data_IF_224036994840
#
_entry.id   IF_224036994840
#
_cell.length_a   1.000
_cell.length_b   1.000
_cell.length_c   1.000
_cell.angle_alpha   90.00
_cell.angle_beta   90.00
_cell.angle_gamma   90.00
#
_symmetry.space_group_name_H-M   'P 1'
#
loop_
_entity.id
_entity.type
_entity.pdbx_description
1 polymer ?
#
# COMPACT_ATOMS: atom_id res chain seq x y z
N UNK A 1 -32.79 24.40 -3.13
CA UNK A 1 -32.58 23.58 -3.83
C UNK A 1 -31.95 21.90 -3.62
N UNK A 2 -32.19 21.01 -2.57
CA UNK A 2 -31.48 20.16 -2.31
C UNK A 2 -31.74 19.08 -3.24
N UNK A 3 -30.36 18.69 -3.78
CA UNK A 3 -30.16 17.96 -4.80
C UNK A 3 -30.60 16.41 -4.35
N UNK A 4 -31.11 16.03 -5.17
CA UNK A 4 -31.99 14.54 -4.84
C UNK A 4 -30.53 13.15 -5.56
N UNK A 5 -29.42 13.28 -5.31
CA UNK A 5 -27.95 12.44 -5.56
C UNK A 5 -27.68 11.32 -4.90
N UNK A 6 -28.63 11.11 -3.36
CA UNK A 6 -28.10 10.41 -2.51
C UNK A 6 -28.24 8.99 -2.46
N UNK A 7 -29.46 8.71 -3.14
CA UNK A 7 -30.43 7.15 -3.46
C UNK A 7 -29.15 6.77 -4.24
N UNK A 8 -28.37 6.99 -4.98
CA UNK A 8 -27.76 6.06 -6.26
C UNK A 8 -26.44 6.03 -6.00
N UNK A 9 -25.42 6.72 -5.07
CA UNK A 9 -24.72 6.20 -4.29
C UNK A 9 -24.36 4.98 -3.37
N UNK A 10 -25.37 4.98 -2.59
CA UNK A 10 -25.06 4.53 -1.74
C UNK A 10 -25.97 2.87 -2.20
N UNK A 11 -26.54 2.55 -3.50
CA UNK A 11 -26.32 1.24 -3.74
C UNK A 11 -25.31 0.62 -4.74
N UNK A 12 -24.00 0.89 -4.30
CA UNK A 12 -22.82 0.52 -4.72
C UNK A 12 -21.50 -0.09 -4.06
N UNK A 13 -22.37 -0.20 -2.10
CA UNK A 13 -21.75 -0.95 -1.26
C UNK A 13 -22.71 -1.58 -1.12
N UNK A 14 -22.34 -2.80 -1.37
CA UNK A 14 -22.93 -4.41 -1.52
C UNK A 14 -22.48 -4.48 0.14
N UNK A 15 -23.26 -4.68 0.95
CA UNK A 15 -22.75 -4.91 2.17
C UNK A 15 -23.16 -3.78 3.43
N UNK A 16 -23.44 -3.00 3.15
CA UNK A 16 -24.08 -2.09 4.37
C UNK A 16 -25.04 -2.19 4.76
N UNK A 17 -25.48 -2.83 5.79
CA UNK A 17 -27.27 -2.94 6.02
C UNK A 17 -27.36 -1.40 6.78
N UNK A 18 -28.16 -0.48 6.29
CA UNK A 18 -28.58 0.70 6.68
C UNK A 18 -29.87 0.17 7.85
N UNK A 19 -28.70 0.63 8.72
CA UNK A 19 -30.25 0.36 9.83
C UNK A 19 -30.65 2.01 9.95
N UNK A 20 -31.66 1.89 10.10
CA UNK A 20 -32.74 3.14 10.34
C UNK A 20 -32.71 2.89 11.85
N UNK A 21 -31.87 3.29 12.69
CA UNK A 21 -32.34 4.00 14.05
C UNK A 21 -31.55 5.27 14.30
N UNK A 22 -32.25 5.64 14.67
CA UNK A 22 -31.73 7.09 14.82
C UNK A 22 -30.86 6.86 16.25
N UNK A 23 -29.02 7.13 15.71
CA UNK A 23 -28.08 6.20 16.48
C UNK A 23 -28.05 7.68 17.48
N UNK A 24 -27.93 7.52 18.72
CA UNK A 24 -27.05 8.39 19.28
C UNK A 24 -25.87 8.82 19.08
N UNK A 25 -25.18 9.88 18.97
CA UNK A 25 -24.30 10.12 18.60
C UNK A 25 -22.94 9.53 18.55
N UNK A 26 -22.62 8.02 17.67
CA UNK A 26 -21.68 7.59 17.77
C UNK A 26 -20.30 8.26 18.72
N UNK A 27 -19.57 8.01 19.49
CA UNK A 27 -18.34 8.64 19.34
C UNK A 27 -17.39 8.64 18.18
N UNK A 28 -17.15 10.20 17.56
CA UNK A 28 -16.37 10.16 16.26
C UNK A 28 -15.05 9.40 16.28
N UNK A 29 -15.07 7.89 15.55
CA UNK A 29 -13.96 7.01 15.38
C UNK A 29 -12.84 7.56 14.67
N UNK A 30 -11.76 8.24 14.78
CA UNK A 30 -10.76 9.37 14.64
C UNK A 30 -9.49 8.15 14.00
N UNK A 31 -9.39 8.17 12.61
CA UNK A 31 -8.77 6.90 11.97
C UNK A 31 -6.83 7.37 11.66
N UNK A 32 -6.01 7.22 12.38
CA UNK A 32 -5.12 8.14 12.12
C UNK A 32 -4.18 7.06 10.76
N UNK A 33 -4.04 8.25 9.67
CA UNK A 33 -3.67 7.87 8.47
C UNK A 33 -2.25 8.78 8.00
N UNK A 34 -1.23 7.35 7.24
CA UNK A 34 -0.06 8.03 7.24
C UNK A 34 -0.29 8.38 5.74
N UNK A 35 0.44 9.06 4.74
CA UNK A 35 0.66 9.06 3.50
C UNK A 35 1.74 9.07 3.42
N UNK A 36 2.45 8.51 2.19
CA UNK A 36 3.92 8.35 1.79
C UNK A 36 3.36 8.26 0.14
N UNK A 37 3.69 9.30 -0.25
CA UNK A 37 3.63 9.71 -1.60
C UNK A 37 4.30 9.15 -2.17
N UNK A 38 5.82 8.85 -2.35
CA UNK A 38 6.66 8.67 -3.05
C UNK A 38 7.11 9.29 -3.98
N UNK A 39 7.70 8.82 -4.77
CA UNK A 39 8.46 9.43 -6.01
C UNK A 39 7.07 9.82 -7.68
N UNK A 40 7.45 10.96 -8.21
CA UNK A 40 6.92 11.04 -9.69
C UNK A 40 5.51 10.93 -9.57
N UNK A 41 4.71 10.46 -10.41
CA UNK A 41 3.27 10.16 -10.23
C UNK A 41 2.73 9.56 -9.11
N UNK A 42 3.34 9.03 -8.28
CA UNK A 42 2.96 8.88 -6.84
C UNK A 42 2.28 10.18 -5.89
N UNK A 43 3.22 10.96 -6.03
CA UNK A 43 2.48 12.74 -5.80
C UNK A 43 1.62 12.69 -5.71
N UNK A 44 1.13 12.71 -6.94
CA UNK A 44 -0.17 13.11 -7.75
C UNK A 44 -1.55 12.41 -7.47
N UNK A 45 -1.17 11.39 -7.30
CA UNK A 45 -1.98 9.93 -7.09
C UNK A 45 -2.71 9.81 -6.09
N UNK A 46 -1.42 10.30 -5.26
CA UNK A 46 -1.59 10.49 -3.68
C UNK A 46 -2.54 11.88 -2.92
N UNK A 47 -2.16 12.85 -3.71
CA UNK A 47 -3.08 13.65 -3.71
C UNK A 47 -4.80 13.44 -4.13
N UNK A 48 -4.52 12.81 -5.19
CA UNK A 48 -6.33 12.49 -5.49
C UNK A 48 -6.90 11.38 -4.76
N UNK A 49 -5.84 10.85 -3.95
CA UNK A 49 -6.42 9.70 -3.07
C UNK A 49 -6.84 10.68 -1.44
N UNK A 50 -6.32 11.37 -1.70
CA UNK A 50 -6.49 12.60 -0.26
C UNK A 50 -7.87 13.27 -0.70
N UNK A 51 -8.09 13.58 -1.96
CA UNK A 51 -9.70 14.31 -1.79
C UNK A 51 -10.89 13.01 -1.53
N UNK A 52 -10.36 11.83 -2.17
CA UNK A 52 -11.35 11.04 -2.11
C UNK A 52 -11.66 10.71 -0.37
N UNK A 53 -10.10 11.10 0.40
CA UNK A 53 -10.67 10.57 2.19
C UNK A 53 -11.32 12.05 2.58
N UNK A 54 -11.12 13.48 2.16
CA UNK A 54 -11.70 14.57 2.65
C UNK A 54 -13.58 14.25 1.82
N UNK A 55 -14.01 13.48 0.72
CA UNK A 55 -15.14 13.56 0.61
C UNK A 55 -16.03 12.67 1.93
N UNK A 56 -15.14 11.48 1.85
CA UNK A 56 -15.55 10.08 2.93
C UNK A 56 -15.96 11.36 4.75
N UNK A 57 -14.87 12.26 4.87
CA UNK A 57 -15.02 12.94 5.99
C UNK A 57 -16.87 14.29 5.78
N UNK A 58 -16.60 14.97 4.58
CA UNK A 58 -17.55 15.30 4.48
C UNK A 58 -18.76 14.50 4.16
N UNK A 59 -19.31 13.16 3.87
CA UNK A 59 -20.25 13.00 3.83
C UNK A 59 -20.42 11.68 4.77
N UNK A 60 -19.75 11.23 5.37
CA UNK A 60 -20.11 10.10 6.35
C UNK A 60 -19.40 10.31 7.62
N UNK A 61 -19.48 9.44 8.64
CA UNK A 61 -19.26 9.78 10.26
C UNK A 61 -18.15 9.56 10.14
N UNK A 62 -16.89 9.20 9.24
CA UNK A 62 -15.49 8.75 8.90
C UNK A 62 -14.68 10.13 9.33
N UNK A 63 -13.64 9.75 10.30
CA UNK A 63 -12.51 11.16 10.27
C UNK A 63 -11.51 10.17 10.19
N UNK A 64 -10.36 11.38 9.48
CA UNK A 64 -9.35 10.90 9.25
C UNK A 64 -8.08 12.07 9.92
N UNK A 65 -7.19 11.44 10.57
CA UNK A 65 -6.09 12.47 11.26
C UNK A 65 -4.66 12.16 10.11
N UNK A 66 -4.49 12.40 9.56
CA UNK A 66 -3.52 12.93 8.06
C UNK A 66 -2.34 13.01 8.57
N UNK A 67 -1.33 12.57 8.49
CA UNK A 67 -0.19 12.37 8.48
C UNK A 67 0.96 12.40 7.40
N UNK A 68 1.34 13.17 6.51
CA UNK A 68 2.58 13.00 5.23
C UNK A 68 3.56 12.78 5.53
N UNK A 69 4.58 12.11 5.20
CA UNK A 69 5.87 11.54 5.68
C UNK A 69 6.61 11.29 3.80
N UNK A 70 7.58 12.40 3.82
CA UNK A 70 8.27 12.34 2.40
C UNK A 70 9.20 11.22 1.97
N UNK A 71 8.86 10.52 1.05
CA UNK A 71 9.95 8.93 1.25
C UNK A 71 10.15 8.82 -0.99
N UNK A 72 11.00 7.79 -0.62
CA UNK A 72 11.93 7.45 -2.41
C UNK A 72 12.76 7.67 -2.50
N UNK A 73 12.93 7.83 -4.19
CA UNK A 73 14.54 8.11 -4.73
C UNK A 73 14.44 9.41 -4.92
N UNK A 74 13.49 10.12 -5.17
CA UNK A 74 13.85 11.65 -4.75
C UNK A 74 13.86 12.06 -3.51
N UNK A 75 13.35 11.69 -2.55
CA UNK A 75 14.02 12.26 -1.31
C UNK A 75 15.26 11.67 -0.72
N UNK A 76 15.46 10.29 -1.62
CA UNK A 76 16.84 10.43 -1.57
C UNK A 76 18.08 10.79 -2.09
N UNK A 77 17.86 11.25 -2.86
CA UNK A 77 18.43 12.34 -3.87
C UNK A 77 18.74 13.84 -3.36
N UNK A 78 17.81 14.07 -2.55
CA UNK A 78 17.86 15.67 -1.83
C UNK A 78 18.66 15.42 -0.35
N UNK A 79 18.13 14.43 0.44
CA UNK A 79 18.45 14.40 1.74
C UNK A 79 19.90 13.21 2.02
N UNK A 80 19.84 12.12 1.04
CA UNK A 80 20.37 11.25 1.31
C UNK A 80 20.11 9.47 1.96
N UNK A 81 18.85 9.87 2.33
CA UNK A 81 17.89 9.14 3.13
C UNK A 81 16.63 8.62 2.25
N UNK A 82 16.01 6.91 2.09
CA UNK A 82 14.76 7.17 1.76
C UNK A 82 13.77 7.43 2.05
N UNK A 83 13.83 8.02 3.13
CA UNK A 83 13.04 8.71 4.45
C UNK A 83 13.42 9.24 5.77
N UNK A 84 12.78 9.54 6.24
CA UNK A 84 12.97 10.61 7.68
C UNK A 84 13.23 9.80 8.27
N UNK A 85 13.91 9.64 9.36
CA UNK A 85 14.43 9.10 10.67
C UNK A 85 13.34 9.06 11.47
N UNK A 86 12.81 7.63 11.93
CA UNK A 86 11.70 7.50 12.90
C UNK A 86 10.39 7.31 12.03
N UNK A 87 10.43 7.05 10.62
CA UNK A 87 9.36 7.04 9.53
C UNK A 87 8.58 5.45 10.17
N UNK A 88 9.39 4.72 9.98
CA UNK A 88 8.78 3.35 10.73
C UNK A 88 7.98 3.10 12.06
N UNK A 89 8.74 3.45 12.56
CA UNK A 89 7.87 4.00 14.25
C UNK A 89 7.28 4.73 13.67
N UNK A 90 6.60 5.66 12.94
CA UNK A 90 5.54 6.42 13.20
C UNK A 90 4.39 5.33 12.49
N UNK A 91 4.97 5.09 11.20
CA UNK A 91 3.89 4.04 10.64
C UNK A 91 3.25 2.80 11.60
N UNK A 92 4.71 2.27 12.41
CA UNK A 92 3.93 1.08 12.98
C UNK A 92 3.12 1.36 14.07
N UNK A 93 3.52 2.53 14.51
CA UNK A 93 2.84 3.06 16.39
C UNK A 93 1.90 3.71 16.27
N UNK A 94 1.94 4.88 15.33
CA UNK A 94 0.74 5.94 15.03
C UNK A 94 0.10 5.64 13.80
N UNK A 95 -0.15 4.92 12.88
CA UNK A 95 -1.11 4.52 12.19
C UNK A 95 -1.85 2.99 12.20
N UNK A 96 -3.46 3.91 11.48
CA UNK A 96 -4.25 2.36 11.50
C UNK A 96 -4.25 2.10 10.32
N UNK A 97 -3.79 3.30 9.46
CA UNK A 97 -3.21 2.80 7.70
C UNK A 97 -2.52 3.28 7.08
N UNK A 98 -2.05 2.78 6.08
CA UNK A 98 -0.78 3.58 5.74
C UNK A 98 -1.35 3.59 3.99
N UNK A 99 -1.45 4.85 3.38
CA UNK A 99 -1.65 5.08 1.48
C UNK A 99 -0.53 5.10 1.35
N UNK A 100 -0.26 4.66 0.28
CA UNK A 100 1.60 4.58 -0.14
C UNK A 100 1.36 4.86 -2.08
N UNK A 101 1.98 5.73 -2.48
CA UNK A 101 2.09 5.62 -3.70
C UNK A 101 3.58 5.05 -4.04
N UNK A 102 3.82 5.51 -5.32
CA UNK A 102 4.83 4.88 -6.22
C UNK A 102 5.98 5.27 -5.58
N UNK A 103 6.72 4.51 -5.56
CA UNK A 103 8.34 4.02 -5.47
C UNK A 103 9.01 4.04 -6.61
N UNK A 104 10.00 4.68 -7.09
CA UNK A 104 11.28 4.37 -7.64
C UNK A 104 11.24 5.58 -8.77
N UNK A 105 12.50 6.28 -8.39
CA UNK A 105 13.27 7.19 -9.70
C UNK A 105 14.22 6.57 -10.07
N UNK A 106 14.15 6.75 -11.26
CA UNK A 106 15.62 5.55 -12.10
C UNK A 106 16.67 6.41 -11.68
N UNK A 107 16.90 7.52 -11.69
CA UNK A 107 18.60 8.14 -11.06
C UNK A 107 18.82 8.08 -10.08
N UNK A 108 18.25 7.31 -9.01
CA UNK A 108 18.46 7.32 -7.86
C UNK A 108 18.70 5.89 -7.01
N UNK A 109 20.13 5.71 -7.13
CA UNK A 109 20.85 4.48 -6.93
C UNK A 109 21.44 4.73 -5.69
N UNK A 110 21.65 3.72 -4.69
CA UNK A 110 22.15 3.30 -3.59
C UNK A 110 23.35 3.09 -3.83
N UNK A 111 24.78 2.96 -2.77
CA UNK A 111 25.86 2.64 -3.18
C UNK A 111 26.01 1.23 -3.53
N UNK A 112 25.49 0.51 -3.48
CA UNK A 112 25.62 -1.23 -3.62
C UNK A 112 24.48 -1.34 -5.38
N UNK A 113 24.64 -0.33 -5.92
CA UNK A 113 23.68 -0.35 -7.58
C UNK A 113 22.10 -0.32 -7.27
N UNK A 114 21.72 -0.59 -6.02
CA UNK A 114 20.12 -0.64 -6.34
C UNK A 114 19.22 0.55 -6.04
N UNK A 115 18.76 0.06 -6.41
CA UNK A 115 17.00 1.64 -6.51
C UNK A 115 17.28 1.91 -5.07
N UNK A 116 17.10 3.27 -5.17
CA UNK A 116 16.51 4.09 -3.48
C UNK A 116 15.06 3.83 -3.60
N UNK A 117 14.85 3.65 -2.22
CA UNK A 117 13.00 3.56 -1.80
C UNK A 117 13.10 2.13 -1.93
N UNK A 118 13.42 1.42 -2.16
CA UNK A 118 13.37 -0.50 -1.53
C UNK A 118 13.37 -0.49 -0.47
N UNK A 119 13.70 0.22 0.36
CA UNK A 119 13.57 0.29 2.19
C UNK A 119 12.20 0.57 2.24
N UNK A 120 11.88 1.48 1.78
CA UNK A 120 10.64 1.86 2.45
C UNK A 120 9.48 0.60 2.16
N UNK A 121 9.51 0.28 1.21
CA UNK A 121 8.62 -0.80 1.09
C UNK A 121 8.36 -2.53 1.30
N UNK A 122 10.18 -2.64 1.40
CA UNK A 122 10.67 -3.49 1.84
C UNK A 122 10.35 -3.56 3.78
N UNK A 123 10.73 -2.68 4.14
CA UNK A 123 11.03 -2.48 5.42
C UNK A 123 9.54 -2.51 6.11
N UNK A 124 8.35 -2.09 5.07
CA UNK A 124 7.13 -1.72 5.92
C UNK A 124 6.72 -2.87 5.74
N UNK A 125 6.69 -4.11 4.03
CA UNK A 125 5.97 -5.57 4.13
C UNK A 125 6.60 -6.51 5.67
N UNK A 126 7.95 -6.46 5.42
CA UNK A 126 8.44 -7.53 6.63
C UNK A 126 8.39 -7.14 8.26
N UNK A 127 8.95 -5.98 8.35
CA UNK A 127 8.87 -5.17 9.92
C UNK A 127 6.90 -4.84 10.50
N UNK A 128 6.24 -4.85 9.30
CA UNK A 128 5.02 -4.41 9.99
C UNK A 128 4.26 -6.25 9.55
N UNK A 129 4.85 -7.15 9.26
CA UNK A 129 4.36 -8.72 9.10
C UNK A 129 3.13 -8.16 8.40
N UNK A 130 3.52 -7.37 7.16
CA UNK A 130 2.29 -7.87 6.44
C UNK A 130 1.93 -9.07 5.51
N UNK A 131 1.41 -10.04 5.68
CA UNK A 131 1.39 -11.08 5.06
C UNK A 131 0.37 -11.27 3.92
N UNK A 132 -0.96 -10.60 3.82
CA UNK A 132 -1.33 -11.29 2.55
C UNK A 132 -1.26 -9.29 1.58
N UNK A 133 -0.92 -9.50 0.50
CA UNK A 133 -1.28 -8.80 -0.67
C UNK A 133 -2.20 -9.32 -1.53
N UNK A 134 -3.16 -8.20 -0.86
CA UNK A 134 -4.76 -8.14 -1.95
C UNK A 134 -4.74 -7.36 -3.20
N UNK A 135 -5.29 -8.37 -4.31
CA UNK A 135 -5.19 -7.63 -5.12
C UNK A 135 -6.52 -8.06 -6.18
N UNK A 136 -7.28 -6.87 -6.12
CA UNK A 136 -8.64 -6.86 -6.67
C UNK A 136 -8.51 -6.67 -7.94
N UNK A 137 -9.23 -7.56 -9.26
CA UNK A 137 -8.83 -7.29 -10.22
C UNK A 137 -10.49 -7.39 -10.82
N UNK A 138 -10.82 -5.97 -11.45
CA UNK A 138 -11.95 -6.17 -12.00
C UNK A 138 -11.76 -5.28 -13.00
N UNK A 139 -12.56 -5.78 -14.71
CA UNK A 139 -12.72 -5.17 -16.08
C UNK A 139 -14.49 -4.56 -15.71
N UNK A 140 -13.98 -3.35 -16.13
CA UNK A 140 -14.96 -2.50 -16.15
C UNK A 140 -15.67 -2.21 -17.53
N UNK A 141 -16.92 -2.41 -17.79
CA UNK A 141 -17.52 -2.52 -19.03
C UNK A 141 -16.93 -1.01 -19.69
N UNK A 142 -16.62 -0.67 -21.43
CA UNK A 142 -15.48 0.18 -22.00
C UNK A 142 -14.23 0.14 -21.89
N UNK A 143 -13.31 -0.68 -21.54
CA UNK A 143 -12.11 -0.69 -20.81
C UNK A 143 -11.87 -1.71 -22.06
N UNK A 144 -11.18 -1.16 -23.09
CA UNK A 144 -10.17 -1.93 -24.04
C UNK A 144 -8.73 -2.68 -23.40
N UNK A 145 -8.39 -3.64 -23.58
CA UNK A 145 -7.30 -4.15 -23.73
C UNK A 145 -6.18 -3.86 -25.25
N UNK A 146 -5.32 -3.40 -25.08
CA UNK A 146 -3.90 -3.49 -25.39
C UNK A 146 -2.94 -4.55 -26.09
N UNK A 147 -3.59 -5.08 -27.52
CA UNK A 147 -2.99 -5.76 -27.81
C UNK A 147 -2.67 -5.26 -28.82
N UNK A 148 -1.11 -6.05 -29.23
CA UNK A 148 0.32 -5.62 -30.81
C UNK A 148 -0.21 -4.18 -30.85
N UNK A 149 -0.23 -3.13 -30.24
CA UNK A 149 -0.68 -1.75 -30.67
C UNK A 149 -1.66 -1.04 -30.91
N UNK A 150 -2.83 -2.28 -31.03
CA UNK A 150 -4.55 -1.87 -30.71
C UNK A 150 -5.10 -2.34 -29.50
N UNK A 151 -6.45 -1.14 -29.57
CA UNK A 151 -7.15 -1.21 -28.71
C UNK A 151 -8.49 -2.37 -29.11
N UNK A 152 -8.79 -3.23 -28.01
CA UNK A 152 -9.77 -3.95 -28.68
C UNK A 152 -10.49 -5.12 -26.84
N UNK A 153 -11.81 -5.21 -26.82
CA UNK A 153 -12.33 -6.02 -26.00
C UNK A 153 -11.61 -7.37 -26.36
N UNK A 154 -11.02 -8.00 -24.97
CA UNK A 154 -10.51 -9.31 -25.67
C UNK A 154 -11.36 -10.71 -24.29
N UNK A 155 -12.32 -9.86 -22.94
CA UNK A 155 -12.54 -9.91 -22.33
C UNK A 155 -13.75 -9.70 -22.36
N UNK A 156 -15.14 -10.46 -21.59
CA UNK A 156 -16.33 -9.77 -20.69
C UNK A 156 -15.94 -9.38 -19.41
N UNK A 157 -16.66 -8.16 -19.29
CA UNK A 157 -16.62 -7.22 -18.18
C UNK A 157 -17.30 -8.35 -17.12
N UNK A 158 -18.12 -9.03 -17.78
CA UNK A 158 -19.40 -9.79 -16.65
C UNK A 158 -18.27 -10.68 -15.92
N UNK A 159 -17.18 -11.17 -17.14
CA UNK A 159 -16.40 -12.32 -16.44
C UNK A 159 -15.47 -12.13 -15.72
N UNK A 160 -15.12 -11.02 -15.44
CA UNK A 160 -13.75 -10.51 -14.52
C UNK A 160 -14.06 -9.85 -13.72
N UNK A 161 -13.78 -10.49 -12.48
CA UNK A 161 -14.27 -9.85 -11.32
C UNK A 161 -13.69 -10.60 -10.07
N UNK A 162 -12.36 -10.48 -9.70
CA UNK A 162 -11.54 -11.43 -8.77
C UNK A 162 -10.68 -11.40 -7.82
N UNK A 163 -10.27 -11.61 -6.67
CA UNK A 163 -9.14 -11.23 -5.70
C UNK A 163 -8.22 -12.06 -6.01
N UNK A 164 -7.53 -11.30 -6.36
CA UNK A 164 -5.54 -12.70 -6.19
C UNK A 164 -5.35 -11.94 -5.00
N UNK A 165 -4.99 -13.25 -4.10
CA UNK A 165 -3.95 -13.09 -2.71
C UNK A 165 -2.73 -13.41 -2.73
N UNK A 166 -1.84 -12.88 -2.75
CA UNK A 166 -0.19 -13.07 -2.83
C UNK A 166 0.49 -12.62 -1.32
N UNK A 167 1.04 -13.95 -0.91
CA UNK A 167 1.77 -14.01 0.28
C UNK A 167 2.79 -13.44 -0.19
N UNK A 168 3.53 -12.26 1.13
CA UNK A 168 4.33 -11.80 1.04
C UNK A 168 5.49 -11.71 1.79
N UNK A 169 5.63 -12.36 2.56
CA UNK A 169 6.85 -12.67 3.78
C UNK A 169 7.59 -13.80 3.89
N UNK A 170 7.31 -14.54 3.59
CA UNK A 170 8.24 -16.16 3.11
C UNK A 170 8.78 -16.26 1.73
N UNK A 171 9.37 -17.49 1.94
CA UNK A 171 10.46 -18.13 0.38
C UNK A 171 11.08 -16.83 -0.26
N UNK A 172 11.39 -16.69 -1.02
CA UNK A 172 12.41 -15.19 -1.82
C UNK A 172 12.07 -14.42 -1.07
N UNK A 173 11.26 -13.98 -0.95
CA UNK A 173 10.84 -12.74 -0.59
C UNK A 173 11.60 -12.43 0.84
N UNK A 174 11.45 -13.58 2.01
CA UNK A 174 12.11 -13.57 3.63
C UNK A 174 13.62 -13.25 2.92
N UNK A 175 14.09 -13.92 2.08
CA UNK A 175 15.43 -14.57 1.70
C UNK A 175 16.28 -12.78 1.28
N UNK A 176 15.32 -11.96 0.41
CA UNK A 176 15.78 -10.71 0.22
C UNK A 176 15.53 -9.55 1.13
N UNK A 177 14.43 -9.64 1.89
CA UNK A 177 14.20 -8.90 3.21
C UNK A 177 15.42 -9.00 4.41
N UNK A 178 15.86 -10.27 4.54
CA UNK A 178 16.69 -10.37 5.30
C UNK A 178 18.21 -9.74 4.85
N UNK A 179 18.75 -10.24 3.90
CA UNK A 179 19.71 -9.80 3.00
C UNK A 179 19.63 -8.51 3.54
N UNK A 180 18.56 -7.59 2.71
CA UNK A 180 18.71 -6.47 2.85
C UNK A 180 19.05 -5.38 4.31
N UNK A 181 17.97 -6.12 5.46
CA UNK A 181 18.24 -6.17 7.17
C UNK A 181 19.63 -6.36 7.19
N UNK A 182 20.30 -7.36 6.78
CA UNK A 182 21.66 -8.24 7.49
C UNK A 182 22.72 -6.46 6.91
N UNK A 183 22.37 -6.26 5.37
CA UNK A 183 23.87 -5.41 4.74
C UNK A 183 23.65 -3.84 5.64
N UNK A 184 22.67 -3.42 5.90
CA UNK A 184 22.38 -2.30 6.64
C UNK A 184 22.91 -2.31 8.17
N UNK A 185 22.77 -3.44 8.83
CA UNK A 185 23.04 -3.83 10.13
C UNK A 185 24.60 -4.05 9.92
N UNK A 186 25.47 -4.15 9.09
CA UNK A 186 26.77 -4.85 9.41
C UNK A 186 27.09 -6.12 8.70
N UNK A 187 25.84 -6.97 9.17
CA UNK A 187 26.36 -8.25 9.32
C UNK A 187 26.65 -8.88 8.00
N UNK A 188 27.08 -10.43 7.75
CA UNK A 188 27.49 -10.81 6.66
C UNK A 188 25.36 -11.50 5.64
N UNK A 189 25.40 -10.72 5.01
CA UNK A 189 23.90 -10.81 3.89
C UNK A 189 24.28 -12.41 3.70
N UNK A 190 25.05 -13.09 3.25
CA UNK A 190 25.46 -14.27 2.84
C UNK A 190 25.18 -15.81 3.99
N UNK A 191 25.37 -15.20 5.47
CA UNK A 191 24.87 -16.01 6.22
C UNK A 191 23.67 -16.95 5.89
N UNK A 192 23.72 -18.34 6.22
CA UNK A 192 22.83 -19.39 5.85
C UNK A 192 21.64 -19.11 6.59
N UNK A 193 20.04 -18.81 6.50
CA UNK A 193 19.33 -18.64 6.75
C UNK A 193 18.46 -19.52 7.83
N UNK A 194 18.95 -20.16 8.90
CA UNK A 194 17.71 -20.93 9.42
C UNK A 194 16.06 -20.18 9.51
N UNK A 195 15.22 -21.24 9.29
CA UNK A 195 13.79 -20.76 8.90
C UNK A 195 13.33 -21.37 9.96
N UNK A 196 12.98 -20.73 11.03
CA UNK A 196 12.21 -20.99 12.72
C UNK A 196 11.59 -20.77 12.93
N UNK A 197 10.23 -20.10 11.46
CA UNK A 197 8.69 -19.77 11.43
C UNK A 197 7.82 -21.11 11.38
N UNK A 198 8.39 -22.08 11.02
CA UNK A 198 7.49 -23.66 10.83
C UNK A 198 7.94 -24.58 11.59
N UNK A 199 7.36 -24.87 13.04
CA UNK A 199 8.02 -25.93 13.74
C UNK A 199 7.54 -27.18 13.11
N UNK A 200 8.39 -28.23 12.38
CA UNK A 200 7.80 -29.04 11.50
C UNK A 200 8.09 -28.96 10.06
N UNK A 201 8.62 -27.70 9.34
CA UNK A 201 9.45 -28.02 8.07
C UNK A 201 10.90 -27.43 8.08
N UNK A 202 11.50 -28.25 8.47
CA UNK A 202 13.04 -28.29 8.55
C UNK A 202 13.03 -28.26 7.04
N UNK A 203 13.65 -27.43 6.40
CA UNK A 203 14.26 -27.39 5.03
C UNK A 203 15.38 -25.94 4.82
N UNK A 204 16.72 -26.40 4.40
CA UNK A 204 17.80 -25.27 4.01
C UNK A 204 17.06 -24.85 2.81
N UNK A 205 16.55 -23.75 2.45
CA UNK A 205 16.70 -23.05 1.51
C UNK A 205 17.90 -22.57 1.13
N UNK A 206 18.83 -23.33 0.31
CA UNK A 206 20.03 -22.44 -0.70
C UNK A 206 19.95 -21.52 -1.48
#
# INVERSE_FOLDING_TARGET
GRLSILPSLIRFIKGVEVINEVALPRAMTVYRLTILPGDGTGKEVAKEGQKILQVFQDYSPLNFDITEIPCGGEYYLETGMEWPEGSFEHCRDNSDAILLGAIGWPDAKLPNGDNAGGSVILGLRSGLDLYANVRPVKLYPGVDHKIHGKYMQVWDSKLVDMVLIRENTEGLYHALLRRSALAVSGQNPDEPVTIEKFPGLEGEVA
#
